data_IF_313908718428
#
_entry.id   IF_313908718428
#
_cell.length_a   1.000
_cell.length_b   1.000
_cell.length_c   1.000
_cell.angle_alpha   90.00
_cell.angle_beta   90.00
_cell.angle_gamma   90.00
#
_symmetry.space_group_name_H-M   'P 1'
#
loop_
_entity.id
_entity.type
_entity.pdbx_description
1 polymer ?
#
# COMPACT_ATOMS: atom_id res chain seq x y z
N UNK A 1 18.64 6.04 -5.66
CA UNK A 1 17.21 4.87 -5.23
C UNK A 1 16.54 5.51 -4.50
N UNK A 2 15.05 4.81 -3.81
CA UNK A 2 14.23 5.64 -2.85
C UNK A 2 13.25 4.33 -3.22
N UNK A 3 13.11 3.39 -2.08
CA UNK A 3 12.03 2.81 -1.95
C UNK A 3 10.81 3.01 -0.83
N UNK A 4 9.83 3.36 -1.54
CA UNK A 4 8.67 3.31 -1.30
C UNK A 4 7.57 2.84 -1.19
N UNK A 5 6.05 3.07 0.25
CA UNK A 5 5.63 2.28 0.34
C UNK A 5 4.23 2.56 0.00
N UNK A 6 3.39 2.44 -1.09
CA UNK A 6 2.41 3.16 -1.87
C UNK A 6 0.84 2.14 -2.18
N UNK A 7 0.14 2.83 -2.65
CA UNK A 7 -1.08 2.46 -3.17
C UNK A 7 -0.61 1.56 -4.61
N UNK A 8 -1.14 0.84 -5.19
CA UNK A 8 -1.04 0.08 -6.71
C UNK A 8 -2.76 0.27 -7.11
N UNK A 9 -3.14 0.37 -7.78
CA UNK A 9 -4.36 0.19 -8.31
C UNK A 9 -5.12 -1.40 -8.93
N UNK A 10 -6.33 -1.47 -7.95
CA UNK A 10 -6.29 -3.21 -9.08
C UNK A 10 -8.09 -3.05 -8.71
N UNK A 11 -8.67 -3.77 -9.53
CA UNK A 11 -9.91 -3.92 -9.69
C UNK A 11 -10.20 -3.33 -11.22
N UNK A 12 -11.76 -3.05 -11.13
CA UNK A 12 -12.19 -2.14 -12.16
C UNK A 12 -12.60 -0.87 -12.23
N UNK A 13 -13.03 -0.24 -13.69
CA UNK A 13 -13.62 1.20 -13.43
C UNK A 13 -14.53 1.24 -11.96
N UNK A 14 -14.47 1.72 -11.39
CA UNK A 14 -15.32 2.66 -9.78
C UNK A 14 -15.35 1.46 -8.48
N UNK A 15 -14.19 0.48 -8.96
CA UNK A 15 -13.70 -0.36 -7.55
C UNK A 15 -12.64 0.22 -6.90
N UNK A 16 -12.93 1.04 -5.72
CA UNK A 16 -12.03 1.30 -4.85
C UNK A 16 -11.06 0.72 -4.06
N UNK A 17 -10.35 -0.58 -4.93
CA UNK A 17 -9.44 -2.42 -4.58
C UNK A 17 -8.08 -1.53 -4.76
N UNK A 18 -7.25 -1.50 -3.74
CA UNK A 18 -5.90 -1.02 -3.61
C UNK A 18 -5.29 -2.45 -3.42
N UNK A 19 -3.45 -2.45 -3.61
CA UNK A 19 -2.67 -2.88 -2.62
C UNK A 19 -1.85 -1.94 -2.55
N UNK A 20 -1.18 -2.41 -0.99
CA UNK A 20 -0.31 -1.87 -0.30
C UNK A 20 1.22 -2.45 -0.54
N UNK A 21 1.55 -1.66 -1.27
CA UNK A 21 3.21 -2.28 -2.17
C UNK A 21 4.51 -1.59 -1.82
N UNK A 22 5.82 -2.20 -2.06
CA UNK A 22 6.74 -1.63 -1.58
C UNK A 22 7.80 -1.80 -3.00
N UNK A 23 7.79 -0.65 -3.60
CA UNK A 23 8.32 -0.35 -4.88
C UNK A 23 9.42 0.69 -5.30
N UNK A 24 10.12 1.01 -6.13
CA UNK A 24 11.15 2.16 -6.00
C UNK A 24 10.18 3.61 -6.84
N UNK A 25 10.49 4.71 -6.30
CA UNK A 25 9.82 5.40 -6.51
C UNK A 25 9.55 5.65 -8.26
N UNK A 26 10.45 5.57 -8.85
CA UNK A 26 10.77 5.21 -10.43
C UNK A 26 9.78 4.57 -10.94
N UNK A 27 9.23 3.56 -10.03
CA UNK A 27 8.59 2.22 -11.13
C UNK A 27 6.81 2.68 -11.34
N UNK A 28 6.38 2.42 -12.26
CA UNK A 28 5.13 2.55 -12.48
C UNK A 28 4.03 2.03 -11.54
N UNK A 29 2.99 2.59 -11.42
CA UNK A 29 2.02 2.56 -9.94
C UNK A 29 1.91 1.01 -9.91
N UNK A 30 1.44 0.23 -11.48
CA UNK A 30 0.86 -0.72 -11.25
C UNK A 30 1.69 -1.72 -11.94
N UNK A 31 3.15 -1.62 -11.44
CA UNK A 31 3.90 -2.46 -12.18
C UNK A 31 4.30 -3.52 -10.90
N UNK A 32 5.12 -4.34 -11.37
CA UNK A 32 5.64 -5.33 -10.53
C UNK A 32 6.27 -5.18 -9.02
N UNK A 33 5.65 -4.99 -7.91
CA UNK A 33 6.90 -4.59 -6.70
C UNK A 33 7.73 -5.95 -6.26
N UNK A 34 8.19 -5.15 -5.50
CA UNK A 34 9.30 -5.40 -4.78
C UNK A 34 8.92 -6.82 -3.55
N UNK A 35 7.66 -6.34 -2.78
CA UNK A 35 6.97 -6.78 -1.95
C UNK A 35 5.66 -6.16 -1.91
N UNK A 36 3.94 -7.50 -1.89
CA UNK A 36 3.41 -6.78 -1.53
C UNK A 36 2.26 -7.05 -0.08
N UNK A 37 2.52 -6.35 0.73
CA UNK A 37 2.56 -6.27 1.82
C UNK A 37 0.94 -6.46 2.20
N UNK A 38 -0.02 -6.13 1.26
CA UNK A 38 -1.42 -5.95 1.65
C UNK A 38 -2.58 -5.73 0.79
N UNK A 39 -3.52 -5.44 1.29
CA UNK A 39 -4.95 -4.96 0.20
C UNK A 39 -5.54 -3.90 0.94
N UNK A 40 -6.13 -3.13 0.61
CA UNK A 40 -7.12 -1.72 0.85
C UNK A 40 -8.34 -1.37 0.31
N UNK A 41 -9.59 -2.07 0.67
CA UNK A 41 -10.67 -1.60 -0.35
C UNK A 41 -11.36 -0.42 0.80
N UNK A 42 -11.35 0.98 -0.04
CA UNK A 42 -12.38 1.94 -0.05
C UNK A 42 -13.98 1.20 -0.47
N UNK A 43 -14.57 1.23 0.87
CA UNK A 43 -16.10 0.48 0.44
C UNK A 43 -16.83 1.49 1.27
N UNK A 44 -18.14 1.72 1.01
CA UNK A 44 -19.17 2.92 1.80
C UNK A 44 -19.01 2.69 3.04
N UNK A 45 -19.14 1.20 3.79
CA UNK A 45 -19.82 0.93 4.57
C UNK A 45 -18.97 0.31 5.69
N UNK A 46 -18.47 1.45 6.62
CA UNK A 46 -17.70 0.63 8.15
C UNK A 46 -17.08 -0.48 8.40
N UNK A 47 -16.50 -1.52 7.73
CA UNK A 47 -15.85 -2.24 7.87
C UNK A 47 -14.28 -2.12 7.51
N UNK A 48 -13.70 -2.70 8.71
CA UNK A 48 -12.08 -3.00 7.92
C UNK A 48 -11.72 -3.49 7.04
N UNK A 49 -12.02 -3.19 5.68
CA UNK A 49 -11.65 -3.75 4.50
C UNK A 49 -9.73 -3.62 4.16
N UNK A 50 -9.21 -3.80 5.21
CA UNK A 50 -7.94 -3.65 4.76
C UNK A 50 -7.20 -4.91 5.60
N UNK A 51 -6.37 -5.61 4.74
CA UNK A 51 -5.46 -6.17 5.98
C UNK A 51 -4.05 -6.05 5.36
N UNK A 52 -3.03 -5.76 5.76
CA UNK A 52 -1.78 -5.47 5.79
C UNK A 52 -0.81 -6.58 6.56
N UNK A 53 0.36 -6.91 6.65
CA UNK A 53 1.51 -7.70 7.30
C UNK A 53 2.31 -6.43 7.93
N UNK A 54 1.83 -6.18 9.22
CA UNK A 54 2.47 -5.07 10.07
C UNK A 54 3.80 -5.58 9.94
N UNK A 55 4.70 -6.93 10.20
CA UNK A 55 5.62 -7.13 10.29
C UNK A 55 6.80 -6.72 9.48
N UNK A 56 6.37 -6.96 8.39
CA UNK A 56 6.68 -6.77 7.29
C UNK A 56 6.63 -4.90 6.66
N UNK A 57 5.49 -4.40 7.00
CA UNK A 57 5.55 -2.97 7.33
C UNK A 57 6.37 -2.15 7.88
N UNK A 58 6.51 -2.77 9.37
CA UNK A 58 7.53 -2.46 10.60
C UNK A 58 9.26 -2.49 9.60
N UNK A 59 9.29 -3.97 9.44
CA UNK A 59 10.71 -4.17 8.33
C UNK A 59 10.99 -2.68 7.52
N UNK A 60 10.15 -2.81 6.35
CA UNK A 60 10.37 -1.71 5.86
C UNK A 60 10.46 -0.01 6.04
N UNK A 61 9.90 -0.21 6.90
CA UNK A 61 10.25 0.61 7.73
C UNK A 61 11.53 1.03 8.26
N UNK A 62 11.97 0.26 9.10
CA UNK A 62 13.39 0.21 9.37
C UNK A 62 13.92 0.27 8.43
N UNK A 63 13.96 -0.21 7.26
CA UNK A 63 14.92 -0.15 6.52
C UNK A 63 15.02 1.24 5.47
N UNK A 64 14.60 2.38 6.41
CA UNK A 64 14.58 3.45 5.24
C UNK A 64 13.43 3.25 4.35
N UNK A 65 12.50 2.94 3.99
CA UNK A 65 10.87 2.68 3.13
C UNK A 65 10.20 3.83 3.51
N UNK A 66 9.57 4.90 2.74
CA UNK A 66 9.28 6.01 3.24
C UNK A 66 7.23 5.64 2.77
N UNK A 67 6.33 5.72 3.26
CA UNK A 67 5.03 5.65 2.89
C UNK A 67 4.60 6.24 2.43
N UNK A 68 3.32 6.80 1.80
CA UNK A 68 2.80 8.07 1.16
C UNK A 68 2.07 8.28 2.49
N UNK A 69 1.53 9.33 1.61
CA UNK A 69 0.67 9.92 3.24
C UNK A 69 -1.10 9.81 3.13
N UNK A 70 -1.25 8.92 1.96
CA UNK A 70 -2.36 8.39 1.86
C UNK A 70 -2.33 6.79 2.94
N UNK A 71 -1.18 5.85 2.58
CA UNK A 71 -1.03 4.81 3.61
C UNK A 71 -0.67 4.97 4.89
N UNK A 72 -0.03 6.07 5.23
CA UNK A 72 -0.45 6.61 6.52
C UNK A 72 -1.20 6.86 7.19
N UNK A 73 -2.38 7.09 6.97
CA UNK A 73 -3.61 8.13 7.05
C UNK A 73 -4.31 6.95 7.21
N UNK A 74 -4.21 5.76 6.06
CA UNK A 74 -4.96 4.34 6.20
C UNK A 74 -4.34 3.51 7.54
N UNK A 75 -3.30 3.39 7.61
CA UNK A 75 -2.48 2.94 8.56
C UNK A 75 -2.78 3.26 9.93
N UNK A 76 -2.43 4.95 10.51
CA UNK A 76 -2.99 5.07 11.48
C UNK A 76 -3.71 5.33 12.02
N UNK A 77 -5.00 5.08 11.08
CA UNK A 77 -5.98 4.78 11.52
C UNK A 77 -6.97 3.23 12.41
#
# INVERSE_FOLDING_TARGET
MSVVIRLSKMGKRGEGRYRVVVTEKRYRRDGEPIETLGWYEKKEKNKENKEVNKARFDYWLSKGAKPSITVEKILSK
#
